data_IF_209423742976
#
_entry.id   IF_209423742976
#
_cell.length_a   1.000
_cell.length_b   1.000
_cell.length_c   1.000
_cell.angle_alpha   90.00
_cell.angle_beta   90.00
_cell.angle_gamma   90.00
#
_symmetry.space_group_name_H-M   'P 1'
#
loop_
_entity.id
_entity.type
_entity.pdbx_description
1 polymer ?
#
# COMPACT_ATOMS: atom_id res chain seq x y z
N UNK A 1 35.44 -6.48 16.50
CA UNK A 1 35.12 -7.14 15.22
C UNK A 1 33.94 -8.16 14.83
N UNK A 2 32.91 -8.51 15.65
CA UNK A 2 31.81 -8.92 15.48
C UNK A 2 30.47 -7.69 15.22
N UNK A 3 30.86 -6.92 15.71
CA UNK A 3 29.83 -5.51 15.51
C UNK A 3 30.11 -4.95 14.42
N UNK A 4 31.03 -4.82 13.91
CA UNK A 4 31.47 -4.23 12.62
C UNK A 4 31.23 -4.86 11.73
N UNK A 5 31.33 -6.06 11.41
CA UNK A 5 30.96 -7.08 10.89
C UNK A 5 29.36 -7.37 10.47
N UNK A 6 28.24 -6.98 11.91
CA UNK A 6 27.01 -6.78 11.58
C UNK A 6 26.35 -5.96 11.32
N UNK A 7 27.07 -5.05 11.40
CA UNK A 7 26.69 -3.42 10.93
C UNK A 7 26.76 -3.71 9.31
N UNK A 8 27.94 -4.07 9.02
CA UNK A 8 28.53 -3.84 7.57
C UNK A 8 27.50 -4.60 6.76
N UNK A 9 26.65 -6.13 7.22
CA UNK A 9 25.83 -6.45 6.44
C UNK A 9 24.54 -6.48 6.39
N UNK A 10 24.01 -5.71 7.94
CA UNK A 10 22.96 -4.65 7.69
C UNK A 10 22.83 -3.60 7.11
N UNK A 11 23.97 -2.80 6.64
CA UNK A 11 24.30 -1.69 5.59
C UNK A 11 23.86 -2.38 3.89
N UNK A 12 24.32 -3.62 4.16
CA UNK A 12 24.66 -4.32 2.87
C UNK A 12 23.10 -4.97 2.93
N UNK A 13 22.33 -5.21 3.17
CA UNK A 13 21.01 -5.54 3.59
C UNK A 13 19.91 -4.15 3.31
N UNK A 14 20.63 -3.79 3.74
CA UNK A 14 19.60 -2.17 3.04
C UNK A 14 19.55 -1.29 2.03
N UNK A 15 20.98 -1.69 1.37
CA UNK A 15 21.01 -1.54 0.05
C UNK A 15 20.79 -2.24 -0.91
N UNK A 16 20.22 -3.92 -0.52
CA UNK A 16 20.00 -4.40 -1.50
C UNK A 16 18.04 -4.69 -1.56
N UNK A 17 18.06 -3.83 -0.28
CA UNK A 17 16.17 -3.69 -0.26
C UNK A 17 16.28 -2.16 -0.82
N UNK A 18 16.79 -1.65 -1.17
CA UNK A 18 16.75 0.06 -1.66
C UNK A 18 16.07 0.12 -2.92
N UNK A 19 15.10 0.64 -3.30
CA UNK A 19 14.41 0.62 -4.56
C UNK A 19 15.50 1.05 -5.53
N UNK A 20 16.24 1.93 -4.74
CA UNK A 20 16.86 2.65 -6.13
C UNK A 20 17.65 2.32 -6.84
N UNK A 21 18.34 0.57 -6.73
CA UNK A 21 19.08 -0.35 -7.58
C UNK A 21 18.33 -0.61 -8.85
N UNK A 22 16.73 -0.85 -8.47
CA UNK A 22 16.04 -1.84 -9.15
C UNK A 22 15.57 -0.75 -10.08
N UNK A 23 15.57 0.56 -10.40
CA UNK A 23 15.65 1.91 -11.43
C UNK A 23 16.73 1.72 -12.18
N UNK A 24 18.01 1.53 -11.78
CA UNK A 24 19.24 1.69 -13.11
C UNK A 24 18.44 0.24 -14.09
N UNK A 25 17.79 -1.14 -14.06
CA UNK A 25 18.03 -1.59 -14.80
C UNK A 25 16.60 -1.88 -15.87
N UNK A 26 15.72 -0.33 -16.15
CA UNK A 26 14.58 -0.32 -16.64
C UNK A 26 13.99 0.97 -16.74
N UNK A 27 14.71 2.09 -17.49
CA UNK A 27 14.08 3.15 -17.76
C UNK A 27 13.84 3.12 -19.32
N UNK A 28 13.11 2.44 -20.24
CA UNK A 28 12.59 3.08 -21.76
C UNK A 28 12.08 4.65 -21.51
N UNK A 29 12.51 5.55 -22.41
CA UNK A 29 12.04 6.52 -22.85
C UNK A 29 10.63 6.78 -22.95
N UNK A 30 10.34 8.04 -22.12
CA UNK A 30 9.22 8.79 -22.66
C UNK A 30 9.32 10.00 -22.45
N UNK A 31 9.45 11.04 -23.38
CA UNK A 31 9.68 12.11 -23.48
C UNK A 31 8.23 13.10 -23.32
N UNK A 32 8.75 14.40 -22.56
CA UNK A 32 7.42 15.27 -21.65
C UNK A 32 7.74 16.14 -22.84
N UNK A 33 6.01 16.30 -22.97
CA UNK A 33 5.32 17.43 -23.33
C UNK A 33 4.00 17.96 -23.25
N UNK A 34 4.29 19.14 -21.86
CA UNK A 34 3.57 19.87 -21.61
C UNK A 34 2.51 20.71 -22.52
N UNK A 35 1.05 20.53 -22.10
CA UNK A 35 0.21 20.95 -22.95
C UNK A 35 -0.60 22.06 -22.03
N UNK A 36 -0.71 23.53 -22.01
CA UNK A 36 -1.16 24.44 -21.69
C UNK A 36 -2.99 24.36 -21.37
N UNK A 37 -3.46 24.16 -19.71
CA UNK A 37 -4.54 24.74 -19.54
C UNK A 37 -5.35 25.35 -19.76
N UNK A 38 -6.83 25.36 -20.84
CA UNK A 38 -7.31 26.05 -21.56
C UNK A 38 -8.29 26.35 -20.63
N UNK A 39 -8.79 27.05 -19.87
CA UNK A 39 -9.97 27.16 -19.19
C UNK A 39 -11.30 27.68 -19.91
N UNK A 40 -12.06 26.58 -19.97
CA UNK A 40 -13.61 27.23 -20.96
C UNK A 40 -14.46 26.54 -19.76
N UNK A 41 -15.20 26.74 -19.44
CA UNK A 41 -16.67 26.38 -18.40
C UNK A 41 -17.14 26.05 -19.50
N UNK A 42 -18.29 24.92 -18.82
CA UNK A 42 -19.18 24.47 -19.72
C UNK A 42 -20.03 23.58 -19.19
N UNK A 43 -21.65 23.95 -18.70
CA UNK A 43 -22.33 23.28 -18.00
C UNK A 43 -23.14 22.13 -18.99
N UNK A 44 -22.46 20.94 -18.90
CA UNK A 44 -23.23 19.72 -18.88
C UNK A 44 -23.40 18.75 -18.16
N UNK A 45 -24.58 18.14 -18.80
CA UNK A 45 -25.07 16.76 -17.86
C UNK A 45 -24.66 15.68 -18.86
N UNK A 46 -23.00 15.06 -18.61
CA UNK A 46 -22.46 14.14 -18.83
C UNK A 46 -23.59 12.83 -19.25
N UNK A 47 -24.54 12.22 -19.63
CA UNK A 47 -24.89 11.33 -20.01
C UNK A 47 -23.76 10.89 -21.09
N UNK A 48 -23.24 9.44 -21.29
CA UNK A 48 -22.54 9.00 -22.17
C UNK A 48 -22.81 8.93 -23.58
N UNK A 49 -22.75 10.04 -24.67
CA UNK A 49 -23.10 9.94 -25.81
C UNK A 49 -22.03 8.94 -26.83
N UNK A 50 -22.81 7.11 -26.92
CA UNK A 50 -22.47 7.13 -28.28
C UNK A 50 -23.52 7.45 -29.13
N UNK A 51 -23.23 7.66 -30.09
CA UNK A 51 -23.87 8.38 -31.41
C UNK A 51 -25.17 9.18 -31.07
N UNK A 52 -25.07 10.30 -29.98
CA UNK A 52 -26.05 11.04 -30.04
C UNK A 52 -27.57 10.80 -29.86
N UNK A 53 -28.30 9.38 -29.77
CA UNK A 53 -28.92 9.16 -29.27
C UNK A 53 -29.52 8.41 -28.25
N UNK A 54 -30.21 8.99 -27.61
CA UNK A 54 -30.68 7.81 -26.18
C UNK A 54 -31.59 6.70 -26.98
N UNK A 55 -30.55 5.64 -26.87
CA UNK A 55 -31.34 4.59 -27.21
C UNK A 55 -32.05 3.81 -26.24
N UNK A 56 -33.15 3.82 -26.77
CA UNK A 56 -34.13 3.16 -25.97
C UNK A 56 -34.35 2.05 -26.69
N UNK A 57 -35.19 0.99 -25.16
CA UNK A 57 -35.71 -0.75 -25.19
C UNK A 57 -36.75 -0.50 -26.38
N UNK A 58 -36.58 -1.20 -27.19
CA UNK A 58 -37.19 -1.25 -28.05
C UNK A 58 -38.54 -2.66 -27.61
N UNK A 59 -39.84 -2.48 -28.24
CA UNK A 59 -41.40 -2.94 -27.58
C UNK A 59 -41.20 -4.47 -27.87
N UNK A 60 -41.15 -5.65 -26.83
CA UNK A 60 -41.40 -6.85 -27.52
C UNK A 60 -39.79 -7.67 -26.95
N UNK A 61 -39.11 -6.88 -26.10
CA UNK A 61 -38.19 -8.15 -25.70
C UNK A 61 -37.97 -7.83 -24.39
N UNK A 62 -37.63 -9.04 -23.88
CA UNK A 62 -37.58 -9.24 -22.44
C UNK A 62 -36.04 -9.51 -22.18
N UNK A 63 -35.53 -8.87 -21.73
CA UNK A 63 -34.36 -9.51 -20.80
C UNK A 63 -34.19 -9.89 -19.69
N UNK A 64 -33.36 -11.00 -18.87
CA UNK A 64 -32.84 -11.49 -17.88
C UNK A 64 -31.23 -11.91 -17.65
N UNK A 65 -30.94 -11.95 -16.59
CA UNK A 65 -29.89 -11.88 -16.29
C UNK A 65 -29.85 -12.95 -15.01
N UNK A 66 -28.43 -13.77 -15.28
CA UNK A 66 -28.17 -14.67 -14.45
C UNK A 66 -26.78 -14.78 -13.92
N UNK A 67 -26.35 -14.60 -12.65
CA UNK A 67 -24.78 -14.89 -12.58
C UNK A 67 -25.03 -16.77 -11.89
N UNK A 68 -24.42 -17.18 -12.66
CA UNK A 68 -24.16 -18.53 -12.61
C UNK A 68 -23.20 -19.30 -11.46
N UNK A 69 -22.00 -18.27 -11.34
CA UNK A 69 -20.83 -18.67 -10.22
C UNK A 69 -20.76 -17.82 -9.13
N UNK A 70 -21.46 -16.76 -9.03
CA UNK A 70 -21.69 -15.98 -8.07
C UNK A 70 -23.31 -15.40 -7.77
N UNK A 71 -23.62 -16.10 -6.71
CA UNK A 71 -25.08 -16.20 -6.66
C UNK A 71 -25.10 -14.99 -5.44
N UNK A 72 -24.80 -14.33 -4.67
CA UNK A 72 -23.91 -13.57 -3.42
C UNK A 72 -23.64 -12.29 -4.23
N UNK A 73 -22.93 -11.96 -5.79
CA UNK A 73 -22.97 -11.01 -6.03
C UNK A 73 -22.07 -10.03 -5.70
N UNK A 74 -20.88 -11.20 -5.62
CA UNK A 74 -19.76 -10.50 -4.82
C UNK A 74 -18.66 -10.71 -5.75
N UNK A 75 -18.07 -9.59 -6.22
CA UNK A 75 -17.57 -9.67 -7.71
C UNK A 75 -15.35 -9.41 -6.80
N UNK A 76 -14.85 -10.30 -7.36
CA UNK A 76 -13.22 -9.72 -6.97
C UNK A 76 -12.54 -9.18 -7.67
N UNK A 77 -11.97 -8.29 -7.44
CA UNK A 77 -11.37 -7.34 -8.33
C UNK A 77 -10.26 -7.83 -9.09
N UNK A 78 -9.83 -7.39 -10.04
CA UNK A 78 -8.87 -8.65 -10.83
C UNK A 78 -9.48 -9.51 -11.29
N UNK A 79 -10.01 -10.42 -11.07
CA UNK A 79 -10.90 -11.39 -11.59
C UNK A 79 -11.82 -11.77 -12.45
N UNK A 80 -11.97 -12.19 -13.59
CA UNK A 80 -12.92 -12.56 -14.41
C UNK A 80 -14.17 -12.90 -13.75
N UNK A 81 -15.66 -12.62 -13.97
CA UNK A 81 -16.74 -12.55 -13.62
C UNK A 81 -17.71 -13.18 -14.62
N UNK A 82 -18.44 -14.08 -14.81
CA UNK A 82 -19.30 -14.06 -15.91
C UNK A 82 -20.55 -14.03 -15.37
N UNK A 83 -21.52 -13.19 -16.35
CA UNK A 83 -22.86 -13.13 -15.86
C UNK A 83 -23.46 -13.61 -17.75
N UNK A 84 -24.51 -14.27 -17.20
CA UNK A 84 -25.38 -14.52 -18.20
C UNK A 84 -26.57 -13.90 -18.99
N UNK A 85 -26.34 -13.01 -20.08
CA UNK A 85 -28.24 -12.69 -20.53
C UNK A 85 -28.72 -13.13 -21.77
N UNK A 86 -29.59 -13.45 -21.17
CA UNK A 86 -30.59 -14.11 -21.58
C UNK A 86 -31.85 -13.19 -21.67
N UNK A 87 -32.32 -12.81 -23.79
CA UNK A 87 -32.68 -12.26 -24.14
C UNK A 87 -34.17 -12.92 -25.16
N UNK A 88 -35.54 -12.26 -24.64
CA UNK A 88 -36.39 -13.42 -25.35
C UNK A 88 -37.01 -11.95 -26.10
N UNK A 89 -36.90 -12.48 -27.78
CA UNK A 89 -37.96 -11.60 -28.65
C UNK A 89 -39.02 -12.51 -28.96
N UNK A 90 -39.95 -11.33 -27.95
CA UNK A 90 -41.53 -11.26 -28.69
C UNK A 90 -41.75 -10.66 -29.29
N UNK A 91 -41.23 -9.73 -29.97
CA UNK A 91 -41.43 -8.89 -31.34
C UNK A 91 -41.54 -9.23 -32.72
N UNK A 92 -42.37 -8.72 -33.72
CA UNK A 92 -42.38 -8.82 -34.85
C UNK A 92 -41.05 -9.10 -36.12
N UNK A 93 -40.21 -8.70 -35.69
CA UNK A 93 -38.78 -8.96 -35.84
C UNK A 93 -37.32 -9.68 -35.43
N UNK A 94 -36.74 -9.81 -36.58
CA UNK A 94 -35.59 -10.66 -35.99
C UNK A 94 -34.64 -9.72 -35.49
N UNK A 95 -34.09 -10.04 -34.04
CA UNK A 95 -33.09 -9.30 -33.25
C UNK A 95 -31.52 -9.19 -33.25
N UNK A 96 -30.99 -8.91 -34.33
CA UNK A 96 -29.45 -8.87 -34.24
C UNK A 96 -28.52 -7.94 -33.18
N UNK A 97 -27.40 -8.79 -31.96
CA UNK A 97 -27.18 -8.26 -31.17
C UNK A 97 -25.88 -7.77 -31.43
N UNK A 98 -25.56 -6.80 -31.27
CA UNK A 98 -24.41 -5.52 -31.90
C UNK A 98 -23.11 -5.78 -30.81
N UNK A 99 -23.55 -5.94 -29.56
CA UNK A 99 -22.52 -5.64 -28.14
C UNK A 99 -23.25 -5.71 -27.03
N UNK A 100 -22.73 -5.87 -25.79
CA UNK A 100 -22.59 -6.00 -24.48
C UNK A 100 -21.46 -5.28 -23.60
N UNK A 101 -22.34 -4.26 -22.97
CA UNK A 101 -21.37 -3.88 -22.15
C UNK A 101 -22.07 -3.59 -20.97
N UNK A 102 -20.95 -3.02 -19.75
CA UNK A 102 -21.53 -2.79 -18.54
C UNK A 102 -20.04 -2.01 -17.97
N UNK A 103 -20.93 -1.25 -17.16
CA UNK A 103 -20.14 0.50 -16.10
C UNK A 103 -20.71 0.23 -15.28
N UNK A 104 -19.84 0.34 -13.76
CA UNK A 104 -19.27 0.56 -13.12
C UNK A 104 -19.86 1.96 -12.35
N UNK A 105 -20.74 2.30 -11.43
CA UNK A 105 -20.99 3.83 -10.83
C UNK A 105 -21.03 4.03 -9.26
N UNK A 106 -20.90 4.91 -8.81
CA UNK A 106 -20.95 4.87 -7.49
C UNK A 106 -22.43 4.23 -6.36
N UNK A 107 -22.86 4.30 -5.58
CA UNK A 107 -24.06 3.93 -5.33
C UNK A 107 -25.32 4.82 -4.87
N UNK A 108 -24.35 6.13 -4.43
CA UNK A 108 -24.97 7.07 -3.86
C UNK A 108 -25.39 8.17 -4.63
N UNK A 109 -24.66 8.19 -6.25
CA UNK A 109 -24.20 9.12 -7.18
C UNK A 109 -24.41 8.54 -8.44
N UNK A 110 -25.05 8.20 -9.52
CA UNK A 110 -25.17 7.46 -10.67
C UNK A 110 -24.70 7.98 -11.60
N UNK A 111 -24.17 9.64 -11.75
CA UNK A 111 -23.99 10.46 -12.64
C UNK A 111 -22.90 9.74 -12.64
N UNK A 112 -21.53 10.05 -11.90
CA UNK A 112 -20.20 9.93 -11.69
C UNK A 112 -19.94 8.13 -12.54
N UNK A 113 -19.21 8.00 -13.95
CA UNK A 113 -18.92 7.46 -14.45
C UNK A 113 -17.74 6.35 -13.32
N UNK A 114 -17.22 5.34 -12.51
CA UNK A 114 -16.63 4.60 -11.79
C UNK A 114 -15.63 4.25 -12.84
N UNK A 115 -16.11 3.28 -14.00
CA UNK A 115 -15.18 1.79 -14.74
C UNK A 115 -16.40 1.13 -15.47
N UNK A 116 -15.86 1.81 -16.88
CA UNK A 116 -15.62 1.05 -18.36
C UNK A 116 -15.21 -0.29 -18.34
N UNK A 117 -16.47 -1.11 -18.07
CA UNK A 117 -16.19 -2.36 -18.24
C UNK A 117 -15.89 -3.23 -19.66
N UNK A 118 -15.20 -4.60 -19.63
CA UNK A 118 -14.95 -5.12 -21.19
C UNK A 118 -16.35 -4.50 -22.14
N UNK A 119 -16.76 -4.32 -23.23
CA UNK A 119 -17.54 -4.22 -24.42
C UNK A 119 -17.31 -5.78 -25.18
N UNK A 120 -18.45 -6.77 -25.21
CA UNK A 120 -18.18 -7.73 -26.04
C UNK A 120 -18.91 -7.47 -27.43
N UNK A 121 -18.61 -7.40 -28.38
CA UNK A 121 -19.07 -7.24 -29.80
C UNK A 121 -19.16 -8.61 -29.72
N UNK A 122 -20.69 -8.75 -30.70
CA UNK A 122 -21.55 -10.19 -31.44
C UNK A 122 -21.77 -9.85 -33.19
N UNK A 123 -20.79 -10.18 -33.77
CA UNK A 123 -20.60 -10.01 -35.13
C UNK A 123 -21.55 -11.10 -36.10
N UNK A 124 -22.46 -12.18 -35.51
CA UNK A 124 -23.41 -12.80 -36.29
C UNK A 124 -24.08 -13.21 -35.29
N UNK A 125 -24.29 -12.69 -34.47
CA UNK A 125 -25.77 -12.75 -33.09
C UNK A 125 -26.88 -12.37 -33.80
N UNK A 126 -28.10 -13.28 -33.76
CA UNK A 126 -29.36 -13.10 -34.35
C UNK A 126 -30.13 -13.90 -32.91
N UNK A 127 -31.17 -13.53 -33.04
CA UNK A 127 -32.52 -13.82 -32.05
C UNK A 127 -33.81 -13.96 -33.10
N UNK A 128 -34.25 -14.86 -33.50
CA UNK A 128 -35.28 -14.55 -34.61
C UNK A 128 -36.81 -14.67 -33.14
N UNK A 129 -37.63 -14.33 -34.30
CA UNK A 129 -39.19 -13.95 -33.64
C UNK A 129 -39.55 -15.08 -32.66
N UNK A 130 -40.06 -15.03 -31.64
CA UNK A 130 -40.69 -16.14 -30.37
C UNK A 130 -39.48 -16.98 -30.12
N UNK A 131 -38.17 -16.68 -30.39
CA UNK A 131 -37.24 -17.41 -29.85
C UNK A 131 -36.62 -16.80 -28.55
N UNK A 132 -36.00 -17.76 -27.85
CA UNK A 132 -35.13 -17.35 -26.18
C UNK A 132 -33.37 -17.71 -26.78
N UNK A 133 -32.68 -16.64 -26.61
CA UNK A 133 -31.16 -16.99 -26.45
C UNK A 133 -30.25 -16.45 -25.34
N UNK A 134 -29.29 -17.29 -25.04
CA UNK A 134 -28.53 -17.02 -24.14
C UNK A 134 -26.97 -16.14 -24.51
N UNK A 135 -26.63 -15.34 -23.69
CA UNK A 135 -25.16 -14.83 -24.33
C UNK A 135 -24.51 -14.52 -22.68
N UNK A 136 -23.31 -15.25 -23.00
CA UNK A 136 -22.14 -15.25 -22.23
C UNK A 136 -21.46 -13.70 -21.73
N UNK A 137 -21.24 -12.94 -21.02
CA UNK A 137 -20.83 -11.58 -21.09
C UNK A 137 -19.73 -11.83 -19.48
N UNK A 138 -18.20 -12.16 -20.05
CA UNK A 138 -17.57 -11.96 -19.20
C UNK A 138 -16.38 -10.55 -19.27
N UNK A 139 -16.55 -10.57 -18.01
CA UNK A 139 -15.85 -8.58 -17.52
C UNK A 139 -14.89 -9.14 -16.47
N UNK A 140 -13.87 -8.07 -16.25
CA UNK A 140 -13.34 -8.14 -14.83
C UNK A 140 -13.62 -6.35 -14.34
N UNK A 141 -13.40 -6.63 -13.02
CA UNK A 141 -13.31 -5.08 -12.13
C UNK A 141 -11.94 -5.00 -12.07
N UNK A 142 -11.35 -3.49 -12.34
CA UNK A 142 -10.25 -3.39 -11.80
C UNK A 142 -9.65 -3.84 -10.84
N UNK A 143 -8.27 -4.36 -10.74
CA UNK A 143 -7.55 -5.00 -9.65
C UNK A 143 -7.14 -3.36 -9.00
N UNK A 144 -7.36 -2.63 -9.37
CA UNK A 144 -6.55 -1.62 -8.41
C UNK A 144 -8.11 -0.45 -7.88
N UNK A 145 -9.47 -1.63 -8.28
CA UNK A 145 -10.50 -0.22 -7.80
C UNK A 145 -10.59 -0.97 -5.93
N UNK A 146 -11.11 0.29 -4.98
CA UNK A 146 -10.98 -0.18 -3.68
C UNK A 146 -12.20 -1.30 -3.44
N UNK A 147 -12.31 -1.99 -2.70
CA UNK A 147 -12.77 -2.79 -2.10
C UNK A 147 -14.58 -1.86 -1.23
N UNK A 148 -15.85 -2.28 -2.00
CA UNK A 148 -16.68 -1.61 -1.60
C UNK A 148 -18.19 -2.00 -2.23
N UNK A 149 -19.31 -1.29 -1.91
CA UNK A 149 -20.41 -1.48 -2.75
C UNK A 149 -20.70 -0.49 -4.21
N UNK A 150 -20.45 -0.64 -5.04
CA UNK A 150 -20.66 -0.27 -6.32
C UNK A 150 -22.13 -0.66 -7.04
N UNK A 151 -22.15 0.51 -7.75
CA UNK A 151 -23.59 -0.05 -8.78
C UNK A 151 -23.14 -0.65 -10.13
N UNK A 152 -23.68 -1.66 -10.73
CA UNK A 152 -23.28 -1.89 -11.89
C UNK A 152 -24.44 -2.12 -13.31
N UNK A 153 -24.17 -1.46 -13.79
CA UNK A 153 -24.90 -1.19 -14.91
C UNK A 153 -24.65 -2.15 -16.22
N UNK A 154 -25.73 -3.03 -16.89
CA UNK A 154 -24.87 -3.89 -18.14
C UNK A 154 -26.12 -3.69 -18.88
N UNK A 155 -25.91 -3.57 -20.15
CA UNK A 155 -26.68 -3.07 -21.26
C UNK A 155 -26.27 -3.96 -22.43
N UNK A 156 -27.68 -4.17 -23.07
CA UNK A 156 -27.28 -5.05 -24.59
C UNK A 156 -27.92 -3.90 -25.52
N UNK A 157 -26.61 -3.91 -26.59
CA UNK A 157 -26.98 -3.23 -27.72
C UNK A 157 -27.19 -3.86 -29.22
N UNK A 158 -28.35 -3.67 -29.39
CA UNK A 158 -28.60 -4.94 -31.11
C UNK A 158 -29.22 -3.48 -31.78
N UNK A 159 -30.14 -4.45 -32.67
CA UNK A 159 -30.24 -4.11 -33.76
C UNK A 159 -31.43 -4.89 -34.24
N UNK A 160 -32.36 -3.95 -34.44
CA UNK A 160 -34.46 -4.37 -35.28
C UNK A 160 -34.57 -3.39 -36.55
N UNK A 161 -34.72 -3.95 -37.66
CA UNK A 161 -35.29 -3.27 -38.95
C UNK A 161 -34.24 -2.29 -39.01
N UNK A 162 -32.99 -2.65 -38.72
CA UNK A 162 -31.76 -1.04 -39.25
C UNK A 162 -31.78 -0.35 -38.29
N UNK A 163 -32.55 -0.48 -37.36
CA UNK A 163 -32.17 0.46 -36.25
C UNK A 163 -31.65 -0.12 -34.89
N UNK A 164 -30.72 1.12 -34.20
CA UNK A 164 -30.18 0.66 -33.31
C UNK A 164 -31.00 0.38 -32.52
N UNK A 165 -31.14 0.10 -31.39
CA UNK A 165 -31.33 -0.32 -29.49
C UNK A 165 -30.72 -0.63 -28.39
N UNK A 166 -31.58 -0.18 -27.36
CA UNK A 166 -30.13 -0.30 -26.27
C UNK A 166 -31.72 -1.02 -25.22
N UNK A 167 -30.72 -2.04 -24.44
CA UNK A 167 -31.60 -2.41 -23.08
C UNK A 167 -30.57 -2.31 -22.46
N UNK A 168 -31.09 -2.40 -20.48
CA UNK A 168 -30.11 -2.43 -19.42
C UNK A 168 -30.98 -3.67 -19.15
N UNK A 169 -30.33 -4.93 -19.16
CA UNK A 169 -30.58 -5.74 -19.01
C UNK A 169 -30.33 -6.01 -17.25
N UNK A 170 -29.23 -6.06 -16.68
CA UNK A 170 -29.12 -5.51 -15.15
C UNK A 170 -28.91 -4.13 -14.49
N UNK A 171 -29.75 -3.96 -13.71
CA UNK A 171 -28.79 -2.55 -12.64
C UNK A 171 -29.24 -3.39 -11.59
N UNK A 172 -28.07 -3.13 -10.30
CA UNK A 172 -28.31 -3.39 -9.23
C UNK A 172 -26.98 -3.04 -8.91
N UNK A 173 -26.81 -3.09 -7.13
CA UNK A 173 -25.48 -2.94 -6.46
C UNK A 173 -24.98 -4.59 -6.53
N UNK A 174 -23.59 -3.97 -6.75
CA UNK A 174 -22.64 -5.38 -6.42
C UNK A 174 -21.74 -5.07 -5.38
N UNK A 175 -21.10 -6.12 -4.32
CA UNK A 175 -19.90 -5.49 -3.34
C UNK A 175 -18.65 -5.73 -4.22
N UNK A 176 -17.85 -5.68 -4.84
CA UNK A 176 -16.37 -5.53 -5.39
C UNK A 176 -15.32 -5.89 -3.64
N UNK A 177 -14.53 -7.40 -4.09
CA UNK A 177 -13.79 -7.17 -2.92
C UNK A 177 -12.04 -7.65 -3.31
N UNK A 178 -11.75 -7.26 -2.58
CA UNK A 178 -10.07 -6.59 -3.04
C UNK A 178 -9.39 -8.31 -2.96
N UNK A 179 -9.26 -8.73 -4.75
CA UNK A 179 -8.41 -10.67 -4.54
C UNK A 179 -6.68 -10.19 -4.74
N UNK A 180 -6.48 -10.15 -3.68
CA UNK A 180 -5.09 -9.71 -3.55
C UNK A 180 -3.85 -10.46 -2.94
N UNK A 181 -2.74 -10.94 -2.45
CA UNK A 181 -1.89 -11.36 -1.90
C UNK A 181 -2.11 -10.41 -0.58
N UNK A 182 -1.95 -11.08 0.45
CA UNK A 182 -1.94 -10.86 1.86
C UNK A 182 -0.96 -9.92 2.23
N UNK A 183 0.12 -10.06 1.43
CA UNK A 183 1.21 -9.27 1.22
C UNK A 183 1.87 -8.30 0.20
N UNK A 184 0.59 -6.88 0.42
CA UNK A 184 1.27 -6.34 -0.56
C UNK A 184 2.55 -5.15 -0.48
N UNK A 185 3.47 -5.17 -1.89
CA UNK A 185 4.81 -4.63 -1.08
C UNK A 185 4.53 -3.27 -0.30
N UNK A 186 3.72 -2.17 -0.34
CA UNK A 186 2.98 -1.39 0.75
C UNK A 186 2.96 -1.74 1.75
N UNK A 187 2.84 -3.00 2.16
CA UNK A 187 2.38 -3.70 3.76
C UNK A 187 3.78 -3.94 4.17
N UNK A 188 4.26 -4.49 3.34
CA UNK A 188 5.89 -5.18 3.55
C UNK A 188 6.61 -3.98 3.73
N UNK A 189 6.69 -2.91 3.38
CA UNK A 189 7.37 -1.51 2.95
C UNK A 189 7.09 -0.93 4.48
N UNK A 190 5.92 -0.52 4.68
CA UNK A 190 5.31 -0.07 6.23
C UNK A 190 6.10 -1.06 7.50
N UNK A 191 5.56 -2.02 6.98
CA UNK A 191 5.89 -3.24 8.30
C UNK A 191 7.87 -3.04 8.49
N UNK A 192 8.33 -3.18 7.82
CA UNK A 192 9.80 -2.99 7.59
C UNK A 192 10.32 -1.68 8.01
N UNK A 193 9.56 -0.56 7.85
CA UNK A 193 9.89 0.90 8.43
C UNK A 193 9.31 1.17 9.74
N UNK A 194 8.47 0.50 10.15
CA UNK A 194 7.86 0.43 11.43
C UNK A 194 8.70 -0.62 12.60
N UNK A 195 9.69 -1.10 11.94
CA UNK A 195 10.48 -2.30 12.63
C UNK A 195 11.76 -1.01 12.75
N UNK A 196 12.04 -0.88 11.50
CA UNK A 196 13.42 -0.08 11.83
C UNK A 196 13.13 1.42 12.32
N UNK A 197 12.45 1.41 12.61
CA UNK A 197 11.62 2.91 13.59
C UNK A 197 11.87 2.55 15.16
N UNK A 198 11.45 1.43 15.23
CA UNK A 198 11.64 0.71 16.65
C UNK A 198 13.02 0.34 16.63
N UNK A 199 13.57 -0.18 16.17
CA UNK A 199 15.06 -0.26 16.70
C UNK A 199 15.62 1.32 16.59
N UNK A 200 15.63 1.53 15.86
CA UNK A 200 16.44 3.54 15.85
C UNK A 200 15.85 3.86 17.16
N UNK A 201 14.73 3.62 17.70
CA UNK A 201 14.12 4.01 19.02
C UNK A 201 14.55 3.39 20.12
N UNK A 202 14.87 2.01 20.36
CA UNK A 202 15.77 1.28 21.05
C UNK A 202 17.47 1.79 21.35
N UNK A 203 17.89 1.36 20.27
CA UNK A 203 19.23 2.52 19.94
C UNK A 203 19.61 3.52 20.88
N UNK A 204 18.49 4.88 20.35
CA UNK A 204 18.50 6.11 21.18
C UNK A 204 18.21 5.78 22.67
N UNK A 205 16.97 4.96 22.80
CA UNK A 205 17.00 5.27 24.47
C UNK A 205 18.17 4.65 25.19
N UNK A 206 18.69 3.66 24.77
CA UNK A 206 20.06 2.91 24.63
C UNK A 206 21.13 3.73 25.40
N UNK A 207 21.48 4.64 24.22
CA UNK A 207 22.44 5.59 23.85
C UNK A 207 21.86 6.76 25.29
N UNK A 208 20.82 7.18 25.19
CA UNK A 208 20.37 8.03 26.35
C UNK A 208 20.80 7.71 28.04
N UNK A 209 20.36 6.52 27.87
CA UNK A 209 20.41 6.24 29.45
C UNK A 209 21.60 6.05 29.67
N UNK A 210 22.73 5.16 28.88
CA UNK A 210 24.19 5.69 29.13
C UNK A 210 24.88 6.63 29.33
N UNK A 211 24.37 8.12 28.24
CA UNK A 211 25.07 9.06 28.39
C UNK A 211 24.62 9.82 30.00
N UNK A 212 23.79 9.69 30.76
CA UNK A 212 22.94 9.80 32.19
C UNK A 212 23.87 8.88 33.22
N UNK A 213 24.22 8.27 32.43
CA UNK A 213 24.69 6.94 33.95
C UNK A 213 26.53 7.44 33.47
N UNK A 214 27.14 7.44 32.98
CA UNK A 214 28.69 8.42 32.88
C UNK A 214 28.69 9.53 33.51
N UNK A 215 27.84 9.84 34.45
CA UNK A 215 28.24 11.01 35.12
C UNK A 215 28.30 10.78 36.16
N UNK A 216 27.66 9.35 37.24
CA UNK A 216 27.88 8.96 38.45
C UNK A 216 29.01 8.67 38.88
N UNK A 217 29.13 8.01 37.73
CA UNK A 217 31.14 7.14 38.30
C UNK A 217 32.26 7.93 38.51
N UNK A 218 32.33 9.38 37.79
CA UNK A 218 33.67 9.93 38.04
C UNK A 218 33.22 10.71 39.69
N UNK A 219 32.47 10.61 40.33
CA UNK A 219 32.42 11.36 41.45
C UNK A 219 33.33 10.27 42.69
N UNK A 220 33.16 9.23 42.30
CA UNK A 220 33.85 8.40 43.56
C UNK A 220 35.78 7.61 43.43
N UNK A 221 35.69 8.49 41.92
CA UNK A 221 37.49 7.65 42.04
C UNK A 221 38.74 9.51 42.31
N UNK A 222 37.88 10.30 42.85
CA UNK A 222 38.86 11.17 43.67
C UNK A 222 39.06 11.18 45.09
N UNK A 223 39.60 9.77 44.96
CA UNK A 223 40.40 9.31 46.68
C UNK A 223 41.17 10.63 47.19
N UNK A 224 40.57 11.44 48.00
CA UNK A 224 41.83 12.26 48.82
C UNK A 224 42.20 11.52 49.57
N UNK A 225 43.77 10.94 49.11
CA UNK A 225 44.60 10.75 49.52
C UNK A 225 45.31 11.36 51.35
N UNK A 226 44.24 11.23 52.09
CA UNK A 226 44.86 12.14 53.54
C UNK A 226 45.52 11.45 53.95
N UNK A 227 46.80 12.15 54.70
CA UNK A 227 47.82 11.10 54.84
C UNK A 227 47.90 10.50 56.57
N UNK A 228 48.90 10.00 56.71
CA UNK A 228 49.43 9.35 58.12
C UNK A 228 48.55 7.97 58.63
N UNK A 229 49.05 6.54 57.91
CA UNK A 229 48.77 5.74 59.29
C UNK A 229 50.31 5.31 59.49
N UNK A 230 50.75 5.99 60.41
CA UNK A 230 52.36 5.77 60.81
C UNK A 230 52.89 4.17 60.60
N UNK A 231 53.85 3.95 60.13
CA UNK A 231 54.84 2.84 60.00
C UNK A 231 56.05 3.48 60.18
N UNK A 232 56.38 3.32 61.84
CA UNK A 232 57.71 3.28 61.96
C UNK A 232 58.58 2.35 60.70
N UNK A 233 59.58 2.83 60.31
CA UNK A 233 60.46 2.73 59.20
C UNK A 233 61.33 3.40 58.87
N UNK A 234 62.43 3.60 59.91
CA UNK A 234 64.15 4.30 59.51
C UNK A 234 64.24 6.19 59.43
N UNK A 235 63.57 6.62 60.26
CA UNK A 235 63.80 7.64 60.40
C UNK A 235 64.96 8.44 61.34
N UNK A 236 65.75 7.19 61.85
CA UNK A 236 67.19 7.55 62.93
C UNK A 236 68.24 6.86 62.43
N UNK A 237 68.33 6.24 61.34
CA UNK A 237 69.42 5.92 60.47
C UNK A 237 70.24 6.78 59.87
N UNK A 238 69.94 8.00 58.93
CA UNK A 238 70.41 8.97 58.96
C UNK A 238 70.69 10.47 59.47
N UNK A 239 70.61 10.33 60.90
CA UNK A 239 71.11 11.33 61.77
C UNK A 239 71.88 10.65 63.03
N UNK A 240 71.95 9.40 62.65
CA UNK A 240 73.94 8.76 63.37
C UNK A 240 74.93 9.98 62.90
N UNK A 241 75.72 10.57 63.60
CA UNK A 241 77.08 11.56 63.10
C UNK A 241 76.47 13.02 63.22
N UNK A 242 75.29 13.26 63.47
CA UNK A 242 74.89 14.88 63.23
C UNK A 242 74.96 15.13 64.92
N UNK A 243 75.46 16.39 64.82
CA UNK A 243 75.25 17.10 66.11
C UNK A 243 74.19 17.12 67.13
N UNK A 244 72.88 16.71 66.06
CA UNK A 244 71.37 16.54 67.36
C UNK A 244 71.95 15.59 68.24
N UNK A 245 72.55 14.45 67.83
CA UNK A 245 72.70 12.79 69.14
C UNK A 245 73.73 13.60 70.02
N UNK A 246 75.00 14.97 69.61
CA UNK A 246 75.36 15.30 71.09
C UNK A 246 75.00 15.66 72.68
N UNK A 247 73.47 16.44 71.80
CA UNK A 247 73.11 17.03 72.88
C UNK A 247 72.36 16.54 73.80
N UNK A 248 71.86 15.71 73.59
CA UNK A 248 70.83 14.14 74.59
C UNK A 248 71.94 13.31 75.22
N UNK A 249 73.11 13.73 75.17
CA UNK A 249 74.10 12.57 76.12
C UNK A 249 74.50 13.51 77.44
N UNK A 250 74.25 14.44 77.56
CA UNK A 250 74.71 15.36 78.60
C UNK A 250 73.71 15.58 79.83
N UNK A 251 72.73 14.99 79.83
CA UNK A 251 71.80 15.55 80.92
C UNK A 251 71.88 14.42 82.07
N UNK A 252 72.94 13.27 81.75
CA UNK A 252 73.16 12.07 82.73
C UNK A 252 74.20 11.69 83.31
N UNK A 253 74.29 12.39 84.78
CA UNK A 253 75.39 11.91 85.60
C UNK A 253 75.92 13.25 85.97
N UNK A 254 76.01 13.56 87.51
CA UNK A 254 76.12 12.26 88.88
C UNK A 254 76.00 13.87 90.07
N UNK A 255 75.21 13.31 90.88
CA UNK A 255 74.58 13.83 91.95
C UNK A 255 74.50 14.74 92.40
#
# INVERSE_FOLDING_TARGET
MKTIVIRLLFLAFLLLASPFLQVALGQSDSEDSGFEVSDVGEDESETEQVFGLELTSAPGIETLCVFPNNRAKIIKAGTETEVLVGMKNDGQSDVDIVAVKGSLHLPFDQKPLVQNLTALSFGNASVPVSAQATFPYIFAVSKFLEAGAFDLVCTIVYEMDGKPYQSIFYNGTIEVVEDGPLFRMESVFLSGLLISFIVVLIIYIQNGLRHMTKKTKRATKAKVEVGTAAKDASLDEWLEGTAYTQSSSKSKKKK
#
